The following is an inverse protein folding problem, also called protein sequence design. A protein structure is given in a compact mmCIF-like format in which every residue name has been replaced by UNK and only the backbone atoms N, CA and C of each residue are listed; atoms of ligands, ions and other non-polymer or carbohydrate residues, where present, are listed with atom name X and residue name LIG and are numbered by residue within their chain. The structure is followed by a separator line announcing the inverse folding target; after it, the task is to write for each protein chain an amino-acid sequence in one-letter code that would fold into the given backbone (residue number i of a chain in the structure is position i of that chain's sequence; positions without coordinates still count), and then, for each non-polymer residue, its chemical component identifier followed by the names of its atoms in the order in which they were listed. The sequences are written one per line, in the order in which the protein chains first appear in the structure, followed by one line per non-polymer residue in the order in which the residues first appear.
data_IF_514516362122
#
_entry.id   IF_514516362122
#
_cell.length_a   1.000
_cell.length_b   1.000
_cell.length_c   1.000
_cell.angle_alpha   90.00
_cell.angle_beta   90.00
_cell.angle_gamma   90.00
#
_symmetry.space_group_name_H-M   'P 1'
#
loop_
_entity.id
_entity.type
_entity.pdbx_description
1 polymer ?
#
# COMPACT_ATOMS: atom_id res chain seq x y z
N UNK A 1 -6.57 -2.43 -23.64
CA UNK A 1 -5.16 -3.22 -23.24
C UNK A 1 -4.63 -2.13 -23.76
N UNK A 2 -3.26 -1.69 -22.70
CA UNK A 2 -2.66 -0.45 -23.00
C UNK A 2 -1.13 -1.00 -22.13
N UNK A 3 -0.01 -0.66 -22.82
CA UNK A 3 1.29 -1.13 -22.63
C UNK A 3 1.46 -0.87 -21.05
N UNK A 4 1.21 0.72 -20.45
CA UNK A 4 1.43 0.70 -19.25
C UNK A 4 0.36 0.03 -17.91
N UNK A 5 -0.57 -0.32 -18.51
CA UNK A 5 -1.14 -1.85 -18.02
C UNK A 5 -0.45 -3.16 -17.71
N UNK A 6 0.55 -3.52 -18.95
CA UNK A 6 0.94 -4.70 -19.03
C UNK A 6 2.18 -4.32 -18.12
N UNK A 7 2.64 -3.68 -18.28
CA UNK A 7 4.32 -2.94 -16.88
C UNK A 7 3.73 -3.24 -15.90
N UNK A 8 2.68 -2.50 -15.65
CA UNK A 8 2.02 -2.27 -13.95
C UNK A 8 2.24 -3.94 -13.55
N UNK A 9 1.01 -4.58 -14.21
CA UNK A 9 0.84 -6.26 -13.52
C UNK A 9 2.22 -7.04 -13.76
N UNK A 10 2.85 -6.86 -15.19
CA UNK A 10 4.26 -7.73 -14.91
C UNK A 10 5.39 -7.37 -14.23
N UNK A 11 5.23 -6.06 -13.76
CA UNK A 11 6.45 -5.53 -13.09
C UNK A 11 6.08 -5.78 -11.66
N UNK A 12 5.43 -6.05 -10.79
CA UNK A 12 4.72 -7.05 -9.67
C UNK A 12 5.48 -7.67 -9.25
N UNK A 13 5.65 -8.20 -7.62
CA UNK A 13 6.87 -8.72 -7.27
C UNK A 13 6.27 -10.13 -7.38
N UNK A 14 4.78 -10.35 -7.41
CA UNK A 14 4.21 -11.94 -7.65
C UNK A 14 4.09 -12.52 -8.92
N UNK A 15 4.50 -11.47 -10.15
CA UNK A 15 4.62 -11.61 -11.53
C UNK A 15 5.95 -12.85 -11.45
N UNK A 16 5.75 -13.89 -12.56
CA UNK A 16 6.63 -14.93 -13.14
C UNK A 16 8.16 -14.17 -13.55
N UNK A 17 9.34 -14.60 -12.80
CA UNK A 17 10.92 -13.73 -12.83
C UNK A 17 10.96 -13.67 -14.09
N UNK A 18 10.93 -14.23 -15.67
CA UNK A 18 10.90 -14.05 -16.79
C UNK A 18 10.37 -12.76 -17.02
N UNK A 19 8.94 -13.00 -17.09
CA UNK A 19 8.10 -11.77 -17.83
C UNK A 19 8.33 -10.66 -17.28
N UNK A 20 9.05 -10.62 -15.69
CA UNK A 20 9.00 -9.71 -14.87
C UNK A 20 10.62 -8.61 -15.34
N UNK A 21 11.35 -9.36 -16.30
CA UNK A 21 12.76 -8.75 -16.58
C UNK A 21 12.18 -8.16 -17.40
N UNK A 22 11.74 -8.93 -18.52
CA UNK A 22 11.42 -8.15 -19.64
C UNK A 22 10.36 -7.22 -19.72
N UNK A 23 9.73 -7.05 -19.01
CA UNK A 23 8.66 -5.47 -18.16
C UNK A 23 9.79 -4.96 -18.04
N UNK A 24 11.01 -5.22 -17.21
CA UNK A 24 11.82 -4.00 -16.21
C UNK A 24 12.48 -3.77 -17.57
N UNK A 25 12.95 -4.60 -18.61
CA UNK A 25 13.74 -4.08 -19.81
C UNK A 25 12.61 -3.21 -20.69
N UNK A 26 11.68 -3.68 -20.91
CA UNK A 26 11.22 -2.46 -21.49
C UNK A 26 10.55 -1.02 -20.88
N UNK A 27 10.07 -1.35 -19.86
CA UNK A 27 10.38 0.17 -18.94
C UNK A 27 10.96 1.12 -18.52
N UNK A 28 12.13 0.76 -18.15
CA UNK A 28 13.12 1.04 -17.53
C UNK A 28 14.60 1.67 -19.33
N UNK A 29 14.65 0.64 -19.84
CA UNK A 29 15.24 1.02 -21.32
C UNK A 29 14.76 1.42 -22.28
N UNK A 30 13.57 1.66 -22.25
CA UNK A 30 13.06 1.75 -23.88
C UNK A 30 12.09 3.00 -23.64
N UNK A 31 11.10 2.73 -22.39
CA UNK A 31 9.97 3.78 -22.13
C UNK A 31 10.25 4.69 -21.32
N UNK A 32 11.12 4.57 -20.13
CA UNK A 32 11.84 5.78 -19.38
C UNK A 32 12.74 6.36 -20.05
N UNK A 33 13.62 6.19 -21.56
CA UNK A 33 14.19 7.13 -22.38
C UNK A 33 13.49 8.05 -22.82
N UNK A 34 12.61 7.33 -23.74
CA UNK A 34 11.50 8.06 -24.41
C UNK A 34 10.56 8.82 -24.57
N UNK A 35 9.92 8.76 -23.43
CA UNK A 35 8.47 9.60 -22.42
C UNK A 35 9.36 9.52 -21.06
N UNK A 36 10.19 10.33 -20.47
CA UNK A 36 10.53 10.47 -19.43
C UNK A 36 8.76 10.85 -17.92
N UNK A 37 8.29 12.22 -18.93
CA UNK A 37 7.53 12.67 -17.86
C UNK A 37 6.02 11.44 -17.89
N UNK A 38 6.14 10.75 -18.76
CA UNK A 38 5.07 9.80 -18.79
C UNK A 38 5.70 8.82 -18.04
N UNK A 39 6.43 7.86 -18.19
CA UNK A 39 7.35 7.27 -17.24
C UNK A 39 7.35 7.56 -15.61
N UNK A 40 7.65 8.95 -15.20
CA UNK A 40 7.62 9.29 -13.70
C UNK A 40 5.97 9.21 -13.38
N UNK A 41 5.09 9.69 -14.34
CA UNK A 41 3.64 9.79 -13.91
C UNK A 41 3.23 8.10 -13.83
N UNK A 42 3.91 7.38 -14.11
CA UNK A 42 3.17 6.04 -13.84
C UNK A 42 3.86 5.17 -13.24
N UNK A 43 5.18 5.86 -12.56
CA UNK A 43 5.60 5.14 -11.40
C UNK A 43 5.34 5.87 -10.14
N UNK A 44 4.69 7.24 -10.07
CA UNK A 44 3.91 7.90 -9.10
C UNK A 44 2.57 7.33 -8.93
N UNK A 45 2.11 7.18 -9.80
CA UNK A 45 0.05 6.93 -9.93
C UNK A 45 -0.03 5.44 -10.30
N UNK A 46 0.86 4.91 -10.21
CA UNK A 46 0.36 3.36 -10.94
C UNK A 46 1.58 2.54 -10.07
N UNK A 47 2.74 2.70 -9.98
CA UNK A 47 3.88 1.48 -9.70
C UNK A 47 3.75 1.41 -7.98
N UNK A 48 3.73 2.88 -7.77
CA UNK A 48 4.01 2.90 -6.55
C UNK A 48 3.17 3.74 -5.55
N UNK A 49 1.81 3.40 -6.00
CA UNK A 49 0.62 3.63 -5.84
C UNK A 49 0.18 3.06 -4.24
N UNK A 50 -0.47 3.58 -3.10
CA UNK A 50 -0.80 2.91 -1.95
C UNK A 50 -2.72 2.76 -2.48
N UNK A 51 -2.81 1.87 -2.44
CA UNK A 51 -4.63 1.14 -2.47
C UNK A 51 -5.01 1.89 -1.23
N UNK A 52 -5.95 2.64 -0.86
CA UNK A 52 -6.72 2.67 0.56
C UNK A 52 -8.61 1.99 0.25
N UNK A 53 -8.89 0.81 0.94
CA UNK A 53 -9.81 0.81 1.22
C UNK A 53 -10.91 1.34 1.55
N UNK A 54 -12.24 1.49 1.69
CA UNK A 54 -13.42 2.18 2.60
C UNK A 54 -13.00 2.03 4.13
N UNK A 55 -12.81 0.63 4.41
CA UNK A 55 -12.63 0.17 5.60
C UNK A 55 -10.46 0.67 5.61
N UNK A 56 -9.94 0.18 5.44
CA UNK A 56 -8.77 1.06 5.76
C UNK A 56 -8.84 3.01 6.17
N UNK A 57 -9.53 3.60 5.46
CA UNK A 57 -9.68 4.81 5.42
C UNK A 57 -10.78 5.25 6.74
N UNK A 58 -11.64 4.33 6.90
CA UNK A 58 -12.77 4.18 8.16
C UNK A 58 -11.29 3.76 9.61
N UNK A 59 -11.10 3.37 9.89
CA UNK A 59 -9.45 2.62 10.67
C UNK A 59 -8.56 4.18 10.64
N UNK A 60 -8.14 4.75 9.96
CA UNK A 60 -7.70 5.90 9.53
C UNK A 60 -8.07 6.87 10.83
N UNK A 61 -9.60 6.90 10.33
CA UNK A 61 -10.09 7.93 11.07
C UNK A 61 -10.37 8.03 12.73
N UNK A 62 -10.80 6.68 12.61
CA UNK A 62 -10.91 6.14 13.80
C UNK A 62 -9.68 6.59 14.86
N UNK A 63 -8.63 5.81 14.50
CA UNK A 63 -7.44 5.99 14.47
C UNK A 63 -6.72 7.67 15.10
N UNK A 64 -7.01 8.73 14.08
CA UNK A 64 -6.91 9.94 13.94
C UNK A 64 -7.53 10.93 15.49
N UNK A 65 -8.88 10.55 15.14
CA UNK A 65 -10.28 11.16 16.57
C UNK A 65 -9.37 10.62 17.93
N UNK A 66 -9.15 9.01 18.06
CA UNK A 66 -8.68 8.38 19.27
C UNK A 66 -7.53 9.23 19.68
N UNK A 67 -6.53 9.14 18.44
CA UNK A 67 -5.17 9.82 19.22
C UNK A 67 -5.23 11.54 19.59
N UNK A 68 -6.09 11.96 18.95
CA UNK A 68 -6.54 13.60 19.26
C UNK A 68 -6.76 13.50 20.72
N UNK A 69 -7.89 13.16 20.99
CA UNK A 69 -8.27 12.44 22.73
C UNK A 69 -7.54 12.00 23.46
N UNK A 70 -6.37 11.37 22.98
CA UNK A 70 -5.94 10.52 24.01
C UNK A 70 -3.89 11.27 24.02
N UNK A 71 -4.20 12.49 23.27
CA UNK A 71 -2.52 12.94 23.66
C UNK A 71 -1.63 12.29 22.31
N UNK A 72 -2.06 11.44 21.68
CA UNK A 72 -0.81 10.45 21.27
C UNK A 72 -0.18 10.77 19.83
N UNK A 73 0.27 10.60 19.17
CA UNK A 73 1.00 10.84 17.50
C UNK A 73 1.37 9.57 17.21
N UNK A 74 1.64 9.30 15.55
CA UNK A 74 2.40 8.41 15.30
C UNK A 74 3.83 8.57 15.59
N UNK A 75 4.61 7.61 15.15
CA UNK A 75 4.25 5.97 14.81
C UNK A 75 3.19 5.13 15.79
N UNK A 76 2.14 5.02 15.74
CA UNK A 76 1.30 3.80 16.86
C UNK A 76 1.35 2.61 16.97
N UNK A 77 1.72 2.16 17.98
CA UNK A 77 1.43 0.75 18.17
C UNK A 77 0.32 -0.08 17.87
N UNK A 78 0.90 -1.59 17.31
CA UNK A 78 -0.13 -2.77 17.03
C UNK A 78 -1.35 -2.18 18.00
N UNK A 79 -0.88 -2.53 19.40
CA UNK A 79 -2.45 -2.42 19.85
C UNK A 79 -3.07 -1.31 19.56
N UNK A 80 -2.77 -0.36 19.57
CA UNK A 80 -2.96 1.33 19.58
C UNK A 80 -3.93 0.91 18.03
N UNK A 81 -4.00 0.60 16.68
CA UNK A 81 -4.27 0.10 15.91
C UNK A 81 -5.52 -0.97 15.93
N UNK A 82 -4.89 -2.22 17.18
CA UNK A 82 -5.99 -2.68 17.23
C UNK A 82 -7.21 -2.23 18.16
N UNK A 83 -6.76 -1.39 19.02
CA UNK A 83 -7.69 -0.73 19.61
C UNK A 83 -8.93 -0.11 18.85
N UNK A 84 -8.55 0.59 17.89
CA UNK A 84 -9.43 1.46 16.72
C UNK A 84 -10.10 0.32 14.99
N UNK A 85 -9.62 -0.85 15.14
CA UNK A 85 -9.76 -1.89 14.16
C UNK A 85 -11.08 -1.92 14.26
N UNK A 86 -11.54 -2.29 12.32
CA UNK A 86 -13.04 -2.52 12.47
C UNK A 86 -13.71 -3.47 13.31
N UNK A 87 -15.10 -3.66 13.81
CA UNK A 87 -15.85 -3.99 14.91
C UNK A 87 -16.15 -5.98 13.94
N UNK A 88 -16.05 -5.79 12.91
CA UNK A 88 -16.14 -6.91 12.40
C UNK A 88 -15.57 -7.57 11.80
N UNK A 89 -13.73 -7.05 12.54
CA UNK A 89 -12.74 -7.95 12.71
C UNK A 89 -12.41 -8.41 13.59
N UNK A 90 -12.91 -8.00 14.90
CA UNK A 90 -12.94 -8.47 16.40
C UNK A 90 -12.98 -10.01 16.26
N UNK A 91 -13.98 -10.49 16.30
CA UNK A 91 -14.39 -11.79 16.25
C UNK A 91 -13.54 -13.04 15.73
N UNK A 92 -12.87 -12.33 14.68
CA UNK A 92 -12.02 -12.92 13.38
C UNK A 92 -10.43 -13.65 13.99
N UNK A 93 -10.23 -14.94 14.43
CA UNK A 93 -9.06 -15.26 15.18
C UNK A 93 -7.89 -15.08 13.61
N UNK A 94 -8.28 -15.04 12.26
CA UNK A 94 -8.06 -14.67 10.83
C UNK A 94 -8.88 -13.55 10.10
N UNK A 95 -8.13 -12.24 10.29
CA UNK A 95 -9.02 -11.64 9.03
C UNK A 95 -7.52 -10.67 8.23
N UNK A 96 -7.87 -11.22 6.75
CA UNK A 96 -7.04 -10.59 5.93
C UNK A 96 -7.48 -9.38 5.76
N UNK A 97 -8.16 -8.60 5.70
CA UNK A 97 -8.27 -7.11 5.67
C UNK A 97 -7.26 -6.41 6.47
N UNK A 98 -8.07 -6.72 8.04
CA UNK A 98 -7.36 -6.39 8.78
C UNK A 98 -5.64 -6.43 8.51
N UNK A 99 -5.15 -7.43 8.30
CA UNK A 99 -3.62 -7.82 7.86
C UNK A 99 -3.03 -6.85 6.93
N UNK A 100 -4.45 -6.93 5.51
CA UNK A 100 -3.46 -5.83 4.66
C UNK A 100 -3.73 -4.53 5.05
N UNK A 101 -4.64 -4.16 5.92
CA UNK A 101 -4.67 -2.57 6.55
C UNK A 101 -3.58 -2.51 7.54
N UNK A 102 -2.80 -3.17 8.43
CA UNK A 102 -2.16 -2.90 9.42
C UNK A 102 -0.72 -2.47 8.19
N UNK A 103 -0.53 -3.78 7.02
CA UNK A 103 0.57 -3.92 6.42
C UNK A 103 0.91 -2.29 5.86
N UNK A 104 -0.21 -2.09 5.24
CA UNK A 104 -0.66 -0.63 4.37
C UNK A 104 -0.22 0.97 5.50
N UNK A 105 -0.57 0.29 7.09
CA UNK A 105 -0.18 1.42 7.27
C UNK A 105 1.21 1.56 8.44
N UNK A 106 1.87 0.51 8.36
CA UNK A 106 2.90 0.31 8.61
C UNK A 106 3.86 0.91 7.39
N UNK A 107 3.54 0.63 6.63
CA UNK A 107 4.69 1.09 4.86
C UNK A 107 4.54 2.36 5.02
N UNK A 108 3.61 3.08 5.55
CA UNK A 108 3.52 4.56 5.40
C UNK A 108 4.06 5.00 6.71
N UNK A 109 4.32 4.54 7.84
CA UNK A 109 4.93 4.94 9.36
C UNK A 109 4.07 5.25 10.13
N UNK A 110 2.65 5.44 9.81
CA UNK A 110 1.67 5.42 10.64
C UNK A 110 1.38 4.51 12.29
N UNK A 111 1.65 3.15 11.57
CA UNK A 111 2.19 2.07 12.43
C UNK A 111 3.42 1.40 12.90
N UNK A 112 3.93 1.29 14.00
CA UNK A 112 5.20 0.53 14.06
C UNK A 112 4.97 -0.50 13.38
N UNK A 113 6.46 -1.15 12.54
CA UNK A 113 6.53 -2.43 11.75
C UNK A 113 7.18 -3.08 13.02
N UNK A 114 7.12 -3.83 13.79
CA UNK A 114 7.94 -4.82 14.56
C UNK A 114 8.89 -5.50 13.79
N UNK A 115 10.37 -5.70 14.03
CA UNK A 115 11.41 -5.94 13.45
C UNK A 115 11.57 -7.12 13.98
#
# INVERSE_FOLDING_TARGET
HNLLHFLRLRMEPNAQQEIRQYAHTIGHEIVKPLFPIVWEAFEDYRLNSLTLSRLDQEVIQRLMGWAAESGKGPPFSVDDFLRVQDETWRPLSRCRERDECLAKLQAVGIVRSEH
#
